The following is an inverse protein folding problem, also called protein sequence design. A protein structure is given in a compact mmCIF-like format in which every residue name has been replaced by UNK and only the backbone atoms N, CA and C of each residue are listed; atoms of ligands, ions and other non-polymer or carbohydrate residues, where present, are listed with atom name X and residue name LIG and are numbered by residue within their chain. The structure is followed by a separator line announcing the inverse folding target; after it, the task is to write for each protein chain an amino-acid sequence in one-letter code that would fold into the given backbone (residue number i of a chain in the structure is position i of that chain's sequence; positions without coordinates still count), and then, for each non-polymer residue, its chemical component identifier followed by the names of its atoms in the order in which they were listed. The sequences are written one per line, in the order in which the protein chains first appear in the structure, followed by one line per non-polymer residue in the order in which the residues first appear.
data_IF_858397208556
#
_entry.id   IF_858397208556
#
_cell.length_a   1.000
_cell.length_b   1.000
_cell.length_c   1.000
_cell.angle_alpha   90.00
_cell.angle_beta   90.00
_cell.angle_gamma   90.00
#
_symmetry.space_group_name_H-M   'P 1'
#
loop_
_entity.id
_entity.type
_entity.pdbx_description
1 polymer ?
#
# COMPACT_ATOMS: atom_id res chain seq x y z
N UNK A 1 19.41 4.66 -25.92
CA UNK A 1 18.43 3.76 -24.87
C UNK A 1 17.46 2.98 -25.47
N UNK A 2 16.95 1.90 -24.85
CA UNK A 2 16.24 0.60 -26.15
C UNK A 2 14.53 1.67 -25.65
N UNK A 3 14.03 1.54 -26.70
CA UNK A 3 12.68 2.24 -27.02
C UNK A 3 11.88 1.96 -26.04
N UNK A 4 12.08 0.86 -25.63
CA UNK A 4 11.16 0.34 -24.32
C UNK A 4 11.31 1.52 -23.58
N UNK A 5 12.37 2.05 -22.85
CA UNK A 5 12.01 2.57 -21.52
C UNK A 5 11.55 4.05 -21.87
N UNK A 6 11.38 4.79 -23.27
CA UNK A 6 10.76 6.07 -24.02
C UNK A 6 9.06 5.69 -23.89
N UNK A 7 8.67 4.30 -23.96
CA UNK A 7 6.94 3.91 -23.77
C UNK A 7 6.53 3.87 -22.18
N UNK A 8 7.44 3.27 -21.46
CA UNK A 8 7.44 3.28 -19.96
C UNK A 8 7.38 4.30 -19.12
N UNK A 9 7.99 5.64 -19.80
CA UNK A 9 7.84 6.82 -19.03
C UNK A 9 6.79 7.69 -19.43
N UNK A 10 6.15 7.29 -20.67
CA UNK A 10 4.87 7.47 -20.74
C UNK A 10 3.60 7.15 -19.79
N UNK A 11 3.97 6.46 -19.17
CA UNK A 11 2.78 5.96 -18.11
C UNK A 11 3.07 6.25 -16.41
N UNK A 12 4.64 6.94 -16.49
CA UNK A 12 4.73 7.75 -15.28
C UNK A 12 3.46 8.69 -14.65
N UNK A 13 2.68 9.84 -15.38
CA UNK A 13 1.36 10.39 -15.01
C UNK A 13 0.62 9.76 -14.65
N UNK A 14 -0.04 8.02 -15.19
CA UNK A 14 -0.38 7.65 -14.35
C UNK A 14 -0.59 6.85 -12.81
N UNK A 15 0.88 6.75 -12.85
CA UNK A 15 1.68 5.98 -10.91
C UNK A 15 1.19 7.56 -10.90
N UNK A 16 1.94 8.68 -11.10
CA UNK A 16 1.67 9.62 -10.10
C UNK A 16 -0.17 10.43 -9.45
N UNK A 17 -0.37 10.09 -10.43
CA UNK A 17 -2.32 9.88 -10.45
C UNK A 17 -2.97 9.22 -9.24
N UNK A 18 -2.49 8.01 -9.39
CA UNK A 18 -2.78 6.59 -8.38
C UNK A 18 -2.40 7.14 -6.96
N UNK A 19 -0.58 7.73 -6.89
CA UNK A 19 -0.45 8.10 -5.73
C UNK A 19 -0.81 9.29 -4.86
N UNK A 20 -1.44 10.15 -6.10
CA UNK A 20 -2.44 11.16 -5.06
C UNK A 20 -3.41 11.08 -5.02
N UNK A 21 -4.33 9.79 -5.71
CA UNK A 21 -5.57 10.01 -5.26
C UNK A 21 -5.66 8.48 -4.05
N UNK A 22 -4.59 7.32 -4.01
CA UNK A 22 -4.66 7.03 -3.15
C UNK A 22 -3.98 8.28 -1.27
N UNK A 23 -3.11 8.97 -1.62
CA UNK A 23 -3.15 9.51 -0.62
C UNK A 23 -4.03 10.82 0.07
N UNK A 24 -4.89 11.09 -1.04
CA UNK A 24 -5.76 11.84 -0.83
C UNK A 24 -7.06 10.91 -0.35
N UNK A 25 -7.37 9.74 -0.41
CA UNK A 25 -7.95 8.89 -0.04
C UNK A 25 -7.51 8.51 1.79
N UNK A 26 -6.43 8.37 1.69
CA UNK A 26 -5.85 8.26 3.24
C UNK A 26 -6.14 9.73 4.41
N UNK A 27 -6.05 10.47 3.84
CA UNK A 27 -6.45 12.00 4.19
C UNK A 27 -8.08 12.37 4.82
N UNK A 28 -8.58 11.36 3.83
CA UNK A 28 -9.92 11.50 3.89
C UNK A 28 -10.28 10.42 5.07
N UNK A 29 -9.87 9.30 4.74
CA UNK A 29 -10.03 8.65 6.00
C UNK A 29 -9.95 8.80 7.23
N UNK A 30 -8.49 9.32 7.61
CA UNK A 30 -8.35 9.62 8.49
C UNK A 30 -9.43 11.08 8.68
N UNK A 31 -9.49 11.65 8.45
CA UNK A 31 -10.41 12.97 9.04
C UNK A 31 -11.57 12.42 9.64
N UNK A 32 -12.42 10.97 8.56
CA UNK A 32 -13.73 10.60 8.92
C UNK A 32 -13.60 9.94 10.22
N UNK A 33 -12.26 9.25 10.45
CA UNK A 33 -11.80 8.44 11.71
C UNK A 33 -11.40 9.29 13.15
N UNK A 34 -11.15 10.18 12.43
CA UNK A 34 -11.09 11.59 13.76
C UNK A 34 -12.42 11.86 14.60
N UNK A 35 -13.61 11.83 13.25
CA UNK A 35 -14.56 12.98 13.59
C UNK A 35 -15.32 11.90 14.39
N UNK A 36 -15.23 10.21 13.53
CA UNK A 36 -16.43 9.42 14.21
C UNK A 36 -15.71 8.91 15.98
N UNK A 37 -14.85 8.70 15.86
CA UNK A 37 -13.69 8.91 17.42
C UNK A 37 -14.20 9.63 18.16
N UNK A 38 -14.23 11.01 17.83
CA UNK A 38 -14.88 12.17 18.86
C UNK A 38 -16.48 12.32 19.25
N UNK A 39 -16.93 11.33 17.95
CA UNK A 39 -18.18 11.28 18.36
C UNK A 39 -18.41 10.51 19.52
N UNK A 40 -18.09 9.41 19.30
CA UNK A 40 -18.01 8.26 20.64
C UNK A 40 -17.50 8.24 21.25
N UNK A 41 -16.44 9.06 21.96
CA UNK A 41 -15.70 9.68 23.40
C UNK A 41 -16.89 10.57 23.71
N UNK A 42 -17.15 11.30 23.06
CA UNK A 42 -18.22 12.48 23.27
C UNK A 42 -19.57 12.12 24.01
N UNK A 43 -19.90 10.75 23.19
CA UNK A 43 -21.31 10.02 23.62
C UNK A 43 -21.16 9.09 25.22
N UNK A 44 -19.96 8.87 25.23
CA UNK A 44 -19.20 8.50 26.71
C UNK A 44 -19.47 9.13 27.90
N UNK A 45 -19.14 10.55 27.74
CA UNK A 45 -18.72 11.28 28.77
C UNK A 45 -20.38 12.54 28.45
N UNK A 46 -20.71 12.36 27.70
CA UNK A 46 -21.67 13.44 27.54
C UNK A 46 -23.17 12.99 27.38
N UNK A 47 -23.98 12.93 28.74
CA UNK A 47 -25.00 11.87 28.57
C UNK A 47 -26.08 12.64 27.76
N UNK A 48 -25.92 13.72 27.11
CA UNK A 48 -26.95 14.46 25.65
C UNK A 48 -26.36 13.87 24.63
N UNK A 49 -25.76 13.54 24.29
CA UNK A 49 -25.03 12.87 23.01
C UNK A 49 -25.17 11.16 22.91
N UNK A 50 -26.39 10.97 21.85
CA UNK A 50 -26.24 9.77 21.61
C UNK A 50 -24.82 8.70 21.42
N UNK A 51 -24.40 7.75 22.56
CA UNK A 51 -23.21 6.98 21.86
C UNK A 51 -23.59 5.36 21.12
N UNK A 52 -23.64 6.00 19.91
CA UNK A 52 -24.42 4.72 18.99
C UNK A 52 -23.06 3.44 18.77
N UNK A 53 -23.51 2.17 19.26
CA UNK A 53 -22.74 0.86 19.26
C UNK A 53 -21.80 0.46 17.76
N UNK A 54 -22.22 0.96 16.62
CA UNK A 54 -21.67 1.17 15.44
C UNK A 54 -20.44 1.65 15.41
N UNK A 55 -19.89 3.18 16.44
CA UNK A 55 -18.71 3.54 16.31
C UNK A 55 -17.78 2.99 16.56
N UNK A 56 -17.32 2.30 17.20
CA UNK A 56 -16.38 1.48 17.80
C UNK A 56 -15.76 0.65 16.29
N UNK A 57 -17.05 -0.16 15.75
CA UNK A 57 -16.68 -1.17 14.57
C UNK A 57 -16.01 -0.61 13.50
N UNK A 58 -16.78 0.57 13.43
CA UNK A 58 -16.48 1.69 12.07
C UNK A 58 -15.15 2.01 12.29
N UNK A 59 -14.85 2.49 13.11
CA UNK A 59 -13.38 2.88 13.70
C UNK A 59 -12.12 2.11 13.72
N UNK A 60 -12.65 0.64 13.63
CA UNK A 60 -11.43 -0.35 13.58
C UNK A 60 -11.35 -0.48 11.83
N UNK A 61 -12.57 -0.41 11.59
CA UNK A 61 -12.68 -0.60 9.84
C UNK A 61 -12.04 0.36 9.03
N UNK A 62 -12.07 1.39 9.70
CA UNK A 62 -11.60 2.79 8.91
C UNK A 62 -10.23 2.76 8.90
N UNK A 63 -9.28 2.33 9.93
CA UNK A 63 -8.14 2.35 10.78
C UNK A 63 -7.40 1.16 9.88
N UNK A 64 -8.13 -0.20 9.47
CA UNK A 64 -7.65 -0.84 8.52
C UNK A 64 -7.18 -0.35 7.25
N UNK A 65 -8.41 0.40 6.55
CA UNK A 65 -8.39 0.66 5.34
C UNK A 65 -7.06 1.56 5.13
N UNK A 66 -6.89 2.72 6.34
CA UNK A 66 -5.71 3.76 6.43
C UNK A 66 -4.64 2.64 6.61
N UNK A 67 -4.26 1.98 7.27
CA UNK A 67 -3.77 0.93 7.68
C UNK A 67 -2.70 0.64 6.44
N UNK A 68 -3.18 -0.16 5.51
CA UNK A 68 -3.09 -0.84 4.24
C UNK A 68 -2.81 0.35 3.08
N UNK A 69 -3.59 1.26 3.22
CA UNK A 69 -3.28 1.69 1.80
C UNK A 69 -1.84 3.31 1.79
N UNK A 70 -1.91 3.32 3.52
CA UNK A 70 -0.62 4.11 3.55
C UNK A 70 0.76 3.33 3.71
N UNK A 71 0.79 1.95 4.13
CA UNK A 71 1.45 1.03 3.83
C UNK A 71 2.36 0.84 1.74
N UNK A 72 1.08 0.71 1.31
CA UNK A 72 1.12 0.51 0.00
C UNK A 72 1.71 2.04 -0.43
N UNK A 73 1.47 3.47 0.16
CA UNK A 73 2.30 4.29 -0.46
C UNK A 73 3.56 4.32 -0.07
N UNK A 74 4.18 3.76 1.05
CA UNK A 74 5.45 3.32 1.57
C UNK A 74 6.21 2.98 0.63
N UNK A 75 5.78 2.14 -0.02
CA UNK A 75 6.89 1.21 -1.05
C UNK A 75 6.68 2.05 -1.99
N UNK A 76 6.05 3.12 -2.72
CA UNK A 76 6.35 3.95 -3.70
C UNK A 76 7.57 5.00 -2.88
N UNK A 77 7.64 5.56 -1.81
CA UNK A 77 7.98 6.26 -1.38
C UNK A 77 9.88 5.88 -1.49
N UNK A 78 9.77 4.90 -1.32
CA UNK A 78 11.01 3.97 -1.01
C UNK A 78 11.80 3.51 0.52
N UNK A 79 10.79 4.30 1.40
CA UNK A 79 10.68 4.45 2.84
C UNK A 79 10.48 2.56 3.71
N UNK A 80 10.49 1.85 2.95
CA UNK A 80 10.30 0.47 3.23
C UNK A 80 11.99 0.02 3.77
N UNK A 81 11.88 -0.18 5.04
CA UNK A 81 12.47 -0.40 6.28
C UNK A 81 14.10 -0.92 5.48
N UNK A 82 14.75 0.18 4.64
CA UNK A 82 15.91 -0.27 4.80
C UNK A 82 16.51 0.43 5.95
N UNK A 83 17.40 -0.88 6.37
CA UNK A 83 18.41 -0.52 7.42
C UNK A 83 20.11 -0.25 6.89
N UNK A 84 19.52 1.37 6.53
CA UNK A 84 20.88 1.85 5.73
C UNK A 84 22.06 2.24 6.49
N UNK A 85 21.91 1.74 8.47
CA UNK A 85 23.12 1.43 8.88
C UNK A 85 23.97 0.23 8.41
N UNK A 86 23.83 -0.68 7.02
CA UNK A 86 24.57 -1.71 6.77
C UNK A 86 24.93 -0.86 5.87
N UNK A 87 24.65 -0.12 4.86
CA UNK A 87 24.90 0.36 3.58
C UNK A 87 26.48 1.15 3.58
N UNK A 88 27.00 1.21 4.86
CA UNK A 88 28.11 2.03 4.47
C UNK A 88 29.08 1.20 4.88
N UNK A 89 28.95 -0.11 5.08
CA UNK A 89 30.06 -1.43 5.45
C UNK A 89 29.73 -2.34 4.31
N UNK A 90 28.46 -2.37 3.60
CA UNK A 90 28.25 -3.70 2.47
C UNK A 90 28.47 -3.20 1.01
N UNK A 91 29.67 -4.11 0.30
CA UNK A 91 29.70 -3.59 -0.74
C UNK A 91 28.46 -3.52 -1.99
N UNK A 92 28.45 -2.34 -3.12
CA UNK A 92 27.79 -2.24 -3.69
C UNK A 92 26.83 -3.13 -4.68
N UNK A 93 27.01 -4.31 -4.70
CA UNK A 93 26.81 -5.04 -5.57
C UNK A 93 25.83 -6.33 -4.33
N UNK A 94 25.98 -5.90 -3.46
CA UNK A 94 25.07 -7.01 -2.51
C UNK A 94 23.98 -5.96 -2.22
N UNK A 95 24.09 -4.64 -2.41
CA UNK A 95 23.08 -3.91 -1.61
C UNK A 95 22.31 -4.26 -2.68
N UNK A 96 22.79 -3.85 -3.85
CA UNK A 96 21.39 -4.30 -5.23
C UNK A 96 20.99 -5.37 -5.00
N UNK A 97 21.93 -6.80 -4.88
CA UNK A 97 21.20 -7.72 -4.96
C UNK A 97 19.30 -8.30 -3.44
N UNK A 98 19.99 -7.21 -2.34
CA UNK A 98 19.03 -6.73 -1.68
C UNK A 98 18.10 -6.44 -1.85
N UNK A 99 17.63 -5.07 -2.50
CA UNK A 99 17.24 -4.29 -3.34
C UNK A 99 15.96 -5.18 -4.15
N UNK A 100 16.77 -6.02 -5.33
CA UNK A 100 16.14 -7.30 -6.10
C UNK A 100 15.82 -8.12 -5.10
N UNK A 101 16.04 -8.51 -3.82
CA UNK A 101 15.29 -9.46 -3.26
C UNK A 101 14.06 -8.83 -2.25
N UNK A 102 14.18 -7.58 -1.68
CA UNK A 102 12.55 -6.92 -1.08
C UNK A 102 11.87 -6.86 -2.38
N UNK A 103 11.90 -6.14 -3.39
CA UNK A 103 11.24 -6.23 -4.60
C UNK A 103 10.48 -7.57 -4.81
N UNK A 104 11.13 -8.43 -5.20
CA UNK A 104 10.57 -9.21 -5.17
C UNK A 104 9.82 -10.20 -3.75
N UNK A 105 10.07 -9.86 -2.95
CA UNK A 105 9.70 -10.38 -1.78
C UNK A 105 8.46 -9.75 -1.46
N UNK A 106 8.00 -8.36 -1.40
CA UNK A 106 7.06 -7.52 -1.29
C UNK A 106 5.99 -7.75 -2.42
N UNK A 107 6.09 -7.90 -3.87
CA UNK A 107 5.88 -8.57 -5.17
C UNK A 107 4.92 -9.66 -4.58
N UNK A 108 5.86 -10.75 -4.03
CA UNK A 108 5.15 -12.20 -3.53
C UNK A 108 3.86 -11.83 -2.70
N UNK A 109 4.44 -11.23 -1.78
CA UNK A 109 3.05 -10.78 -0.59
C UNK A 109 1.99 -10.17 -1.45
N UNK A 110 2.19 -8.53 -2.40
CA UNK A 110 1.43 -8.31 -2.94
C UNK A 110 0.09 -9.68 -3.87
N UNK A 111 0.68 -10.44 -4.46
CA UNK A 111 0.37 -11.53 -5.08
C UNK A 111 -0.65 -12.45 -4.15
N UNK A 112 0.03 -13.13 -2.65
CA UNK A 112 -0.71 -13.46 -1.63
C UNK A 112 -1.74 -12.61 -1.54
N UNK A 113 -1.45 -11.43 -0.79
CA UNK A 113 -2.87 -10.65 -0.17
C UNK A 113 -4.12 -10.94 -1.42
N UNK A 114 -3.33 -10.27 -2.72
CA UNK A 114 -4.63 -10.32 -3.35
C UNK A 114 -5.88 -11.12 -3.89
N UNK A 115 -4.62 -12.99 -4.17
CA UNK A 115 -5.49 -14.14 -4.11
C UNK A 115 -6.14 -14.80 -2.95
N UNK A 116 -5.46 -14.58 -1.53
CA UNK A 116 -5.91 -15.15 -0.17
C UNK A 116 -7.23 -13.56 0.03
N UNK A 117 -7.02 -12.94 -0.23
CA UNK A 117 -8.49 -11.62 0.19
C UNK A 117 -9.01 -11.36 -0.60
N UNK A 118 -9.04 -11.62 -1.70
CA UNK A 118 -9.94 -12.68 -2.55
C UNK A 118 -10.97 -13.50 -2.34
N UNK A 119 -10.00 -14.83 -0.98
CA UNK A 119 -11.12 -15.88 -1.13
C UNK A 119 -11.79 -15.39 0.12
N UNK A 120 -10.88 -14.51 1.13
CA UNK A 120 -11.90 -14.43 2.08
C UNK A 120 -13.05 -13.66 2.00
N UNK A 121 -12.74 -12.73 1.25
CA UNK A 121 -14.21 -12.09 0.76
C UNK A 121 -15.09 -12.62 0.30
N UNK A 122 -15.02 -13.87 -0.86
CA UNK A 122 -15.94 -14.42 -0.86
C UNK A 122 -16.40 -15.63 -0.03
N UNK A 123 -15.62 -16.01 1.05
CA UNK A 123 -16.09 -17.16 1.79
C UNK A 123 -17.46 -16.71 2.64
N UNK A 124 -18.29 -17.72 2.70
CA UNK A 124 -19.44 -17.86 3.39
C UNK A 124 -19.96 -16.50 4.51
N UNK A 125 -18.12 -16.67 5.35
CA UNK A 125 -18.33 -16.13 6.83
C UNK A 125 -18.39 -14.48 6.41
N UNK A 126 -18.20 -14.37 5.42
CA UNK A 126 -17.97 -12.76 4.63
C UNK A 126 -19.01 -12.32 4.27
N UNK A 127 -19.72 -12.76 3.34
CA UNK A 127 -21.08 -12.96 2.48
C UNK A 127 -22.08 -13.23 3.58
N UNK A 128 -22.16 -14.01 4.22
CA UNK A 128 -23.94 -14.42 4.92
C UNK A 128 -23.19 -13.15 6.05
N UNK A 129 -22.46 -13.19 6.78
CA UNK A 129 -21.93 -12.40 7.75
C UNK A 129 -22.33 -10.79 7.57
N UNK A 130 -23.06 -10.57 8.98
CA UNK A 130 -23.34 -9.01 9.17
C UNK A 130 -22.45 -8.62 10.48
N UNK A 131 -22.58 -6.59 10.04
CA UNK A 131 -21.70 -6.64 11.34
C UNK A 131 -22.63 -6.49 12.51
N UNK A 132 -21.68 -7.04 13.59
CA UNK A 132 -22.58 -6.74 14.93
C UNK A 132 -23.84 -5.51 15.09
N UNK A 133 -23.54 -4.39 15.17
CA UNK A 133 -23.29 -3.33 15.41
C UNK A 133 -24.63 -2.66 14.09
N UNK A 134 -24.01 -3.02 12.54
CA UNK A 134 -25.46 -2.46 11.79
C UNK A 134 -25.54 -4.00 11.16
N UNK A 135 -26.59 -4.57 11.55
CA UNK A 135 -27.39 -5.94 10.47
C UNK A 135 -27.40 -5.51 9.32
N UNK A 136 -27.44 -4.28 8.42
CA UNK A 136 -27.74 -3.67 7.25
C UNK A 136 -26.23 -3.81 6.22
N UNK A 137 -25.09 -3.89 7.02
CA UNK A 137 -23.41 -4.05 6.35
C UNK A 137 -23.24 -5.07 6.52
N UNK A 138 -22.86 -5.67 5.01
CA UNK A 138 -22.18 -7.10 5.31
C UNK A 138 -20.54 -7.29 5.49
N UNK A 139 -20.17 -7.83 6.27
CA UNK A 139 -18.95 -8.10 6.74
C UNK A 139 -17.68 -8.64 5.63
N UNK A 140 -18.32 -8.46 4.58
CA UNK A 140 -17.18 -8.09 3.21
C UNK A 140 -16.19 -6.95 3.18
N UNK A 141 -17.09 -5.93 3.82
CA UNK A 141 -16.49 -4.79 3.89
C UNK A 141 -15.52 -4.39 4.84
N UNK A 142 -15.46 -5.34 6.01
CA UNK A 142 -14.31 -5.73 6.47
C UNK A 142 -12.94 -5.93 6.13
N UNK A 143 -12.78 -7.22 4.47
CA UNK A 143 -12.20 -7.45 4.21
C UNK A 143 -11.55 -6.97 3.14
N UNK A 144 -12.64 -6.46 2.69
CA UNK A 144 -11.89 -5.42 0.90
C UNK A 144 -10.42 -5.01 1.59
N UNK A 145 -10.16 -4.58 2.06
CA UNK A 145 -8.90 -3.43 2.31
C UNK A 145 -7.83 -4.46 2.26
N UNK A 146 -7.48 -6.11 2.27
CA UNK A 146 -7.08 -6.83 2.16
C UNK A 146 -6.59 -6.90 0.52
N UNK A 147 -7.51 -7.75 -0.45
CA UNK A 147 -7.16 -7.53 -1.84
C UNK A 147 -6.90 -5.88 -2.27
N UNK A 148 -8.07 -4.80 -1.82
CA UNK A 148 -7.31 -3.76 -2.38
C UNK A 148 -5.90 -3.05 -2.00
N UNK A 149 -5.48 -3.78 -0.75
CA UNK A 149 -3.65 -4.14 -0.66
C UNK A 149 -2.79 -4.40 -1.53
N UNK A 150 -3.63 -5.89 -2.02
CA UNK A 150 -2.77 -6.62 -2.70
C UNK A 150 -2.56 -6.28 -4.20
N UNK A 151 -3.56 -5.34 -4.64
CA UNK A 151 -3.48 -4.59 -6.15
C UNK A 151 -2.56 -3.53 -5.46
N UNK A 152 -2.94 -2.64 -4.88
CA UNK A 152 -2.25 -1.40 -4.91
C UNK A 152 -0.58 -1.83 -4.96
N UNK A 153 -0.09 -2.51 -4.31
CA UNK A 153 1.01 -3.14 -4.13
C UNK A 153 1.34 -3.54 -5.27
N UNK A 154 0.94 -4.38 -5.89
CA UNK A 154 1.57 -4.79 -6.38
C UNK A 154 1.68 -3.78 -8.20
N UNK A 155 0.67 -2.84 -8.03
CA UNK A 155 1.22 -1.57 -9.37
C UNK A 155 2.09 -0.76 -8.69
N UNK A 156 2.67 -0.43 -7.56
CA UNK A 156 3.67 0.33 -6.68
C UNK A 156 4.94 -0.82 -6.93
N UNK A 157 4.72 -2.04 -6.90
CA UNK A 157 5.90 -2.65 -7.16
C UNK A 157 6.31 -2.65 -8.47
N UNK A 158 5.72 -2.79 -8.87
CA UNK A 158 5.75 -2.74 -10.76
C UNK A 158 6.66 -1.63 -11.22
N UNK A 159 6.14 -0.12 -10.51
CA UNK A 159 6.94 0.74 -10.66
C UNK A 159 8.14 0.82 -10.25
N UNK A 160 8.51 0.20 -8.77
CA UNK A 160 9.99 0.26 -8.34
C UNK A 160 10.72 -0.84 -8.86
N UNK A 161 10.07 -2.05 -9.07
CA UNK A 161 10.68 -3.13 -9.80
C UNK A 161 11.53 -2.39 -11.28
N UNK A 162 10.96 -1.55 -12.27
CA UNK A 162 11.12 -1.16 -13.05
C UNK A 162 12.17 0.18 -13.27
N UNK A 163 11.87 1.10 -11.83
CA UNK A 163 12.97 2.18 -12.02
C UNK A 163 14.32 1.46 -11.26
N UNK A 164 14.41 0.14 -10.58
CA UNK A 164 15.44 -0.70 -9.88
C UNK A 164 16.42 -1.05 -11.45
N UNK A 165 15.28 -1.82 -12.42
CA UNK A 165 16.03 -2.07 -13.61
C UNK A 165 16.70 -1.30 -14.81
N UNK A 166 15.87 0.00 -14.76
CA UNK A 166 16.68 1.12 -15.63
C UNK A 166 17.20 1.52 -14.78
N UNK A 167 17.54 1.94 -13.82
CA UNK A 167 19.06 2.45 -13.09
C UNK A 167 20.12 1.48 -13.27
N UNK A 168 19.92 0.06 -13.14
CA UNK A 168 20.93 -0.73 -13.32
C UNK A 168 21.68 -0.87 -14.75
N UNK A 169 20.48 0.00 -15.94
CA UNK A 169 20.79 -0.31 -17.12
C UNK A 169 21.66 0.97 -17.67
N UNK A 170 21.38 2.35 -17.27
CA UNK A 170 22.03 3.67 -17.35
C UNK A 170 22.99 3.46 -16.83
N UNK A 171 23.33 2.79 -15.53
CA UNK A 171 24.75 2.84 -15.16
C UNK A 171 25.89 1.88 -16.06
N UNK A 172 25.39 0.57 -16.68
CA UNK A 172 26.18 -0.06 -16.95
C UNK A 172 26.67 1.02 -18.57
N UNK A 173 25.75 1.80 -19.12
CA UNK A 173 26.17 2.26 -20.47
C UNK A 173 26.93 3.39 -20.22
N UNK A 174 26.99 3.94 -18.68
CA UNK A 174 27.99 5.48 -18.13
C UNK A 174 29.21 4.72 -17.74
N UNK A 175 29.53 3.28 -17.85
CA UNK A 175 30.72 3.10 -17.31
C UNK A 175 31.24 2.10 -18.78
N UNK A 176 30.77 1.67 -18.98
CA UNK A 176 31.25 1.19 -21.12
C UNK A 176 31.42 2.84 -21.64
N UNK A 177 31.00 3.97 -21.77
CA UNK A 177 31.24 5.26 -22.29
C UNK A 177 33.21 5.64 -21.40
N UNK A 178 32.72 5.70 -20.02
CA UNK A 178 34.18 5.79 -19.78
C UNK A 178 35.15 5.23 -19.81
N UNK A 179 35.09 3.28 -20.12
CA UNK A 179 36.33 2.87 -20.08
C UNK A 179 36.55 2.79 -21.77
N UNK A 180 35.95 4.05 -22.46
CA UNK A 180 36.14 3.93 -23.95
C UNK A 180 36.67 5.38 -23.95
N UNK A 181 37.65 6.02 -23.14
CA UNK A 181 37.88 7.30 -23.64
C UNK A 181 39.53 6.79 -22.62
#
# INVERSE_FOLDING_TARGET
MPKIFQTLDKIRPVYDWTYKIVMLLCKLLLVVDILITCMSVAGRYISFIPDPAWTEQMVLTLMVYMAVLSATLAIRSNTHIRMTVFDAKLPKNVLRSLDLLSDIAVMVLGVIMLVYGTQVCNSPLAKFGKYESIPTLSRVWMYVPIPLAGVTMIIFELEQVYLHIKAFFVKEDAAKEGEAK
#
